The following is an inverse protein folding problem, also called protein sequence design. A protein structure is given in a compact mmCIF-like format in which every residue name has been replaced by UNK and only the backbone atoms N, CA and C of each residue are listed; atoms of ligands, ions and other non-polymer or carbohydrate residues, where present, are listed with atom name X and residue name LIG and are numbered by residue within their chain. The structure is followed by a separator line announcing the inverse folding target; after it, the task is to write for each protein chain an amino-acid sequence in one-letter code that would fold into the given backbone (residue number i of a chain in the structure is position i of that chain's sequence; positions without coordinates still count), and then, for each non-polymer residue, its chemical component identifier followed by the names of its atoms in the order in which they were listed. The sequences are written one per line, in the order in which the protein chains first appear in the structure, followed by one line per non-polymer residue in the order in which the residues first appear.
data_IF_159835641919
#
_entry.id   IF_159835641919
#
_cell.length_a   1.000
_cell.length_b   1.000
_cell.length_c   1.000
_cell.angle_alpha   90.00
_cell.angle_beta   90.00
_cell.angle_gamma   90.00
#
_symmetry.space_group_name_H-M   'P 1'
#
loop_
_entity.id
_entity.type
_entity.pdbx_description
1 polymer ?
#
# COMPACT_ATOMS: atom_id res chain seq x y z
N UNK A 1 20.37 -9.92 9.75
CA UNK A 1 19.34 -9.36 10.58
C UNK A 1 19.34 -8.33 11.06
N UNK A 2 18.41 -7.10 10.86
CA UNK A 2 18.59 -5.98 11.68
C UNK A 2 17.57 -5.57 12.56
N UNK A 3 17.49 -5.74 13.80
CA UNK A 3 16.35 -5.50 14.78
C UNK A 3 16.10 -3.93 15.10
N UNK A 4 14.81 -3.49 14.49
CA UNK A 4 14.68 -2.29 15.12
C UNK A 4 13.56 -1.99 16.29
N UNK A 5 13.91 -1.39 16.90
CA UNK A 5 13.33 -1.15 17.98
C UNK A 5 12.81 0.01 18.51
N UNK A 6 11.32 0.29 19.31
CA UNK A 6 11.33 2.30 19.62
C UNK A 6 12.79 2.25 20.07
N UNK A 7 13.02 4.07 19.81
CA UNK A 7 13.79 4.63 20.13
C UNK A 7 13.32 5.66 21.25
N UNK A 8 13.44 6.09 22.45
CA UNK A 8 12.89 7.05 23.46
C UNK A 8 13.46 8.05 23.13
N UNK A 9 14.30 8.57 22.03
CA UNK A 9 14.93 9.63 21.96
C UNK A 9 14.73 10.60 20.68
N UNK A 10 14.25 9.66 19.86
CA UNK A 10 13.88 10.26 18.43
C UNK A 10 12.31 10.41 18.25
N UNK A 11 12.03 11.27 17.51
CA UNK A 11 10.81 11.20 17.07
C UNK A 11 10.41 9.81 16.06
N UNK A 12 8.95 9.23 16.31
CA UNK A 12 8.94 8.36 15.47
C UNK A 12 8.85 8.14 13.60
N UNK A 13 8.81 9.02 13.44
CA UNK A 13 8.58 10.05 11.79
C UNK A 13 9.92 9.37 11.57
N UNK A 14 11.32 10.42 12.45
CA UNK A 14 12.60 10.32 12.17
C UNK A 14 13.19 9.10 11.94
N UNK A 15 12.69 8.66 13.22
CA UNK A 15 13.58 6.89 13.33
C UNK A 15 13.12 5.74 12.51
N UNK A 16 12.20 5.86 11.79
CA UNK A 16 11.59 5.39 10.78
C UNK A 16 11.77 5.75 9.45
N UNK A 17 12.42 6.93 9.20
CA UNK A 17 12.63 7.94 8.05
C UNK A 17 13.15 7.18 6.70
N UNK A 18 13.90 6.02 7.28
CA UNK A 18 15.03 5.12 6.33
C UNK A 18 13.77 4.45 5.54
N UNK A 19 15.12 3.52 4.51
CA UNK A 19 14.30 2.32 3.47
C UNK A 19 13.81 1.12 4.41
N UNK A 20 12.30 0.85 4.05
CA UNK A 20 11.69 -0.28 4.73
C UNK A 20 11.97 -1.49 4.22
N UNK A 21 12.58 -1.55 2.98
CA UNK A 21 12.51 -2.44 1.83
C UNK A 21 13.14 -3.92 2.40
N UNK A 22 12.02 -4.94 2.36
CA UNK A 22 12.87 -6.11 3.07
C UNK A 22 12.46 -6.41 4.30
N UNK A 23 11.21 -5.81 4.73
CA UNK A 23 11.35 -5.79 6.81
C UNK A 23 9.85 -6.48 6.87
N UNK A 24 9.99 -7.52 8.31
CA UNK A 24 8.75 -7.57 8.74
C UNK A 24 8.23 -6.97 9.79
N UNK A 25 7.76 -6.07 10.36
CA UNK A 25 6.74 -5.94 11.75
C UNK A 25 6.22 -7.14 12.51
N UNK A 26 6.74 -7.42 13.83
CA UNK A 26 6.26 -8.40 14.60
C UNK A 26 5.33 -8.24 15.47
N UNK A 27 3.49 -7.56 15.07
CA UNK A 27 2.67 -7.49 15.84
C UNK A 27 2.43 -8.87 16.98
N UNK A 28 1.67 -8.39 17.87
CA UNK A 28 1.37 -9.47 18.97
C UNK A 28 1.23 -8.72 20.39
N UNK A 29 0.79 -9.80 21.05
CA UNK A 29 1.01 -9.46 22.56
C UNK A 29 2.87 -9.01 23.19
N UNK A 30 2.51 -8.31 23.80
CA UNK A 30 3.87 -6.95 24.46
C UNK A 30 3.72 -7.57 26.00
N UNK A 31 4.86 -8.93 26.09
CA UNK A 31 4.74 -8.86 27.90
C UNK A 31 5.09 -7.52 28.56
N UNK A 32 4.35 -7.17 29.56
CA UNK A 32 4.34 -6.36 30.83
C UNK A 32 5.49 -6.58 31.42
N UNK A 33 5.50 -7.80 32.67
CA UNK A 33 6.44 -7.64 33.77
C UNK A 33 7.76 -8.44 33.21
N UNK A 34 7.59 -9.51 32.57
CA UNK A 34 8.81 -10.30 32.26
C UNK A 34 9.15 -10.56 30.41
N UNK A 35 9.83 -9.94 30.26
CA UNK A 35 10.23 -9.61 28.82
C UNK A 35 10.89 -11.18 28.30
N UNK A 36 11.71 -11.95 29.14
CA UNK A 36 11.58 -13.10 28.90
C UNK A 36 10.83 -14.08 27.98
N UNK A 37 9.61 -13.91 28.02
CA UNK A 37 8.41 -14.37 28.02
C UNK A 37 8.12 -13.91 26.44
N UNK A 38 8.68 -12.82 25.79
CA UNK A 38 8.19 -12.40 24.34
C UNK A 38 8.61 -13.15 23.54
N UNK A 39 7.49 -13.87 22.74
CA UNK A 39 7.25 -14.41 21.76
C UNK A 39 8.53 -14.48 20.76
N UNK A 40 8.95 -12.86 20.39
CA UNK A 40 9.38 -12.28 19.25
C UNK A 40 11.24 -13.02 19.56
N UNK A 41 11.36 -13.38 20.54
CA UNK A 41 12.40 -13.83 20.86
C UNK A 41 12.71 -15.07 20.06
N UNK A 42 11.55 -16.26 20.26
CA UNK A 42 11.88 -16.99 19.32
C UNK A 42 11.55 -16.62 17.82
N UNK A 43 10.65 -15.57 17.80
CA UNK A 43 10.76 -15.08 15.79
C UNK A 43 11.83 -15.04 15.37
N UNK A 44 12.80 -14.42 16.21
CA UNK A 44 14.54 -13.92 16.05
C UNK A 44 15.08 -15.11 15.73
N UNK A 45 15.60 -16.11 16.70
CA UNK A 45 15.61 -17.22 16.52
C UNK A 45 15.58 -17.78 15.34
N UNK A 46 14.32 -18.50 14.42
CA UNK A 46 13.76 -19.13 13.55
C UNK A 46 14.17 -18.09 12.47
N UNK A 47 13.79 -16.60 12.39
CA UNK A 47 14.44 -15.65 10.98
C UNK A 47 15.93 -15.82 10.78
N UNK A 48 16.65 -15.77 11.76
CA UNK A 48 17.72 -15.39 11.92
C UNK A 48 18.49 -17.27 11.22
N UNK A 49 17.86 -18.22 11.67
CA UNK A 49 17.71 -19.75 11.40
C UNK A 49 17.93 -20.03 10.26
N UNK A 50 16.20 -19.17 9.30
CA UNK A 50 15.82 -20.01 8.03
C UNK A 50 16.79 -18.49 7.21
N UNK A 51 17.89 -17.60 7.32
CA UNK A 51 18.89 -16.89 6.57
C UNK A 51 18.26 -15.09 6.11
N UNK A 52 17.04 -15.22 7.00
CA UNK A 52 16.75 -13.84 6.66
C UNK A 52 17.37 -12.31 7.15
N UNK A 53 17.93 -11.85 6.02
CA UNK A 53 19.43 -10.62 5.66
C UNK A 53 18.44 -9.19 6.44
N UNK A 54 16.91 -9.35 6.43
CA UNK A 54 16.43 -8.18 5.80
C UNK A 54 15.96 -7.49 7.67
N UNK A 55 15.32 -6.46 7.53
CA UNK A 55 15.01 -5.65 9.09
C UNK A 55 13.65 -6.11 10.00
N UNK A 56 13.86 -6.71 10.76
CA UNK A 56 12.84 -6.99 11.78
C UNK A 56 12.30 -5.82 12.74
N UNK A 57 11.16 -5.36 12.62
CA UNK A 57 10.70 -4.74 13.50
C UNK A 57 9.81 -4.66 14.78
N UNK A 58 10.06 -4.39 15.70
CA UNK A 58 9.34 -4.66 17.04
C UNK A 58 9.00 -3.74 17.78
N UNK A 59 7.99 -3.67 18.52
CA UNK A 59 6.92 -2.82 19.19
C UNK A 59 7.23 -2.85 20.74
N UNK A 60 8.09 -4.03 20.71
CA UNK A 60 8.56 -4.04 22.60
C UNK A 60 9.46 -3.17 23.07
N UNK A 61 8.73 -2.34 23.81
CA UNK A 61 9.54 -0.96 24.16
C UNK A 61 9.90 -1.31 26.12
N UNK A 62 10.92 -1.97 26.40
CA UNK A 62 11.13 -2.34 27.78
C UNK A 62 11.47 -1.08 28.45
N UNK A 63 11.87 0.09 27.84
CA UNK A 63 12.00 0.91 28.05
C UNK A 63 10.59 2.37 28.23
N UNK A 64 9.60 1.52 27.99
CA UNK A 64 8.17 2.65 28.06
C UNK A 64 8.17 3.13 29.18
N UNK A 65 8.37 2.65 30.53
CA UNK A 65 8.56 3.38 31.82
C UNK A 65 9.19 4.62 31.90
N UNK A 66 10.36 4.42 30.90
CA UNK A 66 11.24 5.95 30.73
C UNK A 66 11.14 6.75 29.94
N UNK A 67 10.17 6.44 28.83
CA UNK A 67 9.37 7.05 28.08
C UNK A 67 8.14 7.84 28.33
N UNK A 68 7.26 7.51 29.48
CA UNK A 68 6.65 7.85 30.61
C UNK A 68 6.80 9.13 31.42
N UNK A 69 8.12 8.91 31.69
CA UNK A 69 8.65 9.46 32.51
C UNK A 69 8.96 11.42 32.01
N UNK A 70 9.70 10.69 30.52
CA UNK A 70 9.98 11.57 29.73
C UNK A 70 9.23 12.70 29.03
N UNK A 71 7.95 11.88 28.63
CA UNK A 71 6.40 12.73 28.10
C UNK A 71 5.38 12.80 28.56
N UNK A 72 5.49 12.17 30.18
CA UNK A 72 4.26 11.93 30.29
C UNK A 72 2.43 11.05 29.72
N UNK A 73 1.88 11.59 29.17
CA UNK A 73 0.34 11.17 29.09
C UNK A 73 0.53 10.94 27.36
N UNK A 74 1.82 11.74 27.04
CA UNK A 74 2.04 11.83 25.83
C UNK A 74 2.80 10.58 25.56
N UNK A 75 3.63 9.98 26.15
CA UNK A 75 4.11 8.23 26.24
C UNK A 75 3.38 7.62 25.01
N UNK A 76 2.72 7.55 25.71
CA UNK A 76 1.49 6.29 24.75
C UNK A 76 1.16 6.47 23.59
N UNK A 77 0.94 8.07 23.25
CA UNK A 77 0.63 8.54 22.06
C UNK A 77 2.06 8.00 20.69
N UNK A 78 2.96 8.58 21.71
CA UNK A 78 4.43 8.41 20.72
C UNK A 78 4.32 6.98 20.31
N UNK A 79 4.27 5.88 21.42
CA UNK A 79 4.22 4.83 21.14
C UNK A 79 3.14 3.86 20.14
N UNK A 80 1.96 4.12 19.99
CA UNK A 80 1.19 3.86 18.88
C UNK A 80 1.25 4.42 17.70
N UNK A 81 2.11 5.89 17.46
CA UNK A 81 2.16 6.72 16.42
C UNK A 81 3.23 6.10 15.58
N UNK A 82 4.65 5.36 16.67
CA UNK A 82 5.60 4.62 15.65
C UNK A 82 4.74 3.31 15.39
N UNK A 83 4.01 2.59 16.03
CA UNK A 83 3.69 1.69 15.75
C UNK A 83 3.01 1.61 15.08
N UNK A 84 2.13 2.46 14.12
CA UNK A 84 1.50 2.57 13.49
C UNK A 84 2.16 2.69 12.11
N UNK A 85 2.99 3.84 12.26
CA UNK A 85 4.10 4.15 11.16
C UNK A 85 4.93 2.63 10.91
N UNK A 86 5.38 2.36 11.84
CA UNK A 86 6.29 0.61 11.59
C UNK A 86 5.45 0.14 10.43
N UNK A 87 3.84 -0.29 11.00
CA UNK A 87 3.34 -1.21 10.46
C UNK A 87 3.10 -1.01 8.76
N UNK A 88 2.27 0.21 9.00
CA UNK A 88 2.34 1.28 7.68
C UNK A 88 3.69 0.66 6.47
N UNK A 89 4.74 1.10 6.88
CA UNK A 89 6.61 0.94 6.43
C UNK A 89 6.92 -0.33 5.98
N UNK A 90 6.47 -1.42 6.88
CA UNK A 90 7.03 -2.50 6.93
C UNK A 90 6.38 -3.06 5.38
N UNK A 91 7.59 -4.31 4.77
CA UNK A 91 6.93 -4.77 3.69
C UNK A 91 6.38 -6.18 4.27
N UNK A 92 6.26 -6.34 5.21
CA UNK A 92 5.33 -7.54 6.18
C UNK A 92 4.96 -7.17 7.54
N UNK A 93 3.30 -7.58 7.70
CA UNK A 93 3.45 -7.72 9.21
C UNK A 93 2.92 -8.68 9.44
N UNK A 94 3.52 -9.26 10.61
CA UNK A 94 3.28 -10.76 11.13
C UNK A 94 2.12 -10.95 12.35
N UNK A 95 0.72 -10.90 12.53
CA UNK A 95 0.16 -10.78 13.82
C UNK A 95 0.67 -12.06 14.10
N UNK A 96 0.96 -12.70 15.26
CA UNK A 96 1.63 -13.80 15.92
C UNK A 96 0.55 -13.40 17.33
N UNK A 97 -0.90 -13.80 17.74
CA UNK A 97 -1.72 -13.75 18.56
C UNK A 97 -1.18 -14.66 19.86
N UNK A 98 -0.43 -14.41 20.15
CA UNK A 98 0.65 -15.66 21.40
C UNK A 98 -0.23 -15.11 23.26
N UNK A 99 -1.72 -14.95 22.89
CA UNK A 99 -2.65 -15.02 23.82
C UNK A 99 -2.66 -15.62 25.50
N UNK A 100 -2.19 -15.11 26.38
CA UNK A 100 -1.84 -15.68 27.86
C UNK A 100 -2.45 -14.90 28.97
N UNK A 101 -3.95 -15.41 28.71
CA UNK A 101 -4.77 -14.53 29.94
C UNK A 101 -3.88 -14.51 31.43
N UNK A 102 -2.99 -16.00 31.79
CA UNK A 102 -2.91 -16.04 33.36
C UNK A 102 -1.40 -15.73 33.20
N UNK A 103 -0.65 -15.07 32.03
CA UNK A 103 0.40 -14.83 32.31
C UNK A 103 0.36 -13.18 32.20
N UNK A 104 -0.99 -12.64 32.37
CA UNK A 104 -1.37 -10.68 31.92
C UNK A 104 -0.99 -10.31 30.37
N UNK A 105 -0.96 -11.44 29.42
CA UNK A 105 -0.81 -11.04 28.13
C UNK A 105 -1.78 -10.60 27.31
N UNK A 106 -2.56 -10.09 27.94
CA UNK A 106 -4.38 -10.17 27.11
C UNK A 106 -4.47 -9.86 25.41
N UNK A 107 -3.28 -8.92 25.11
CA UNK A 107 -3.70 -8.45 23.40
C UNK A 107 -5.09 -7.44 23.44
N UNK A 108 -4.96 -6.94 24.36
CA UNK A 108 -6.66 -5.95 24.29
C UNK A 108 -5.91 -4.75 22.76
N UNK A 109 -4.95 -4.15 22.85
CA UNK A 109 -4.29 -3.40 21.61
C UNK A 109 -3.95 -4.00 20.43
N UNK A 110 -3.35 -5.41 20.56
CA UNK A 110 -3.25 -6.14 19.52
C UNK A 110 -4.78 -6.31 18.58
N UNK A 111 -5.71 -6.83 19.36
CA UNK A 111 -6.74 -6.97 18.51
C UNK A 111 -7.20 -5.73 18.08
N UNK A 112 -7.17 -4.39 18.15
CA UNK A 112 -7.12 -2.86 17.63
C UNK A 112 -6.67 -2.99 16.13
N UNK A 113 -5.66 -3.25 16.60
CA UNK A 113 -4.32 -3.64 15.53
C UNK A 113 -4.94 -4.16 14.65
N UNK A 114 -5.16 -5.54 15.20
CA UNK A 114 -5.37 -7.03 13.80
C UNK A 114 -6.89 -6.11 13.03
N UNK A 115 -8.14 -5.40 13.86
CA UNK A 115 -9.31 -5.05 13.02
C UNK A 115 -8.54 -4.63 12.05
N UNK A 116 -7.74 -3.63 12.24
CA UNK A 116 -7.13 -2.43 11.08
C UNK A 116 -6.58 -2.93 10.02
N UNK A 117 -5.97 -3.75 10.22
CA UNK A 117 -4.83 -4.52 9.63
C UNK A 117 -5.22 -5.59 9.19
N UNK A 118 -5.40 -6.52 9.41
CA UNK A 118 -5.60 -8.09 8.91
C UNK A 118 -5.91 -8.46 7.25
N UNK A 119 -6.96 -7.68 6.86
CA UNK A 119 -7.50 -8.49 5.33
C UNK A 119 -6.46 -7.29 4.15
N UNK A 120 -5.67 -6.37 4.83
CA UNK A 120 -4.45 -5.85 3.75
C UNK A 120 -3.71 -6.52 3.00
N UNK A 121 -2.99 -6.55 2.19
CA UNK A 121 -1.77 -7.17 1.40
C UNK A 121 -0.69 -6.76 2.29
N UNK A 122 -0.23 -8.33 2.31
CA UNK A 122 1.22 -8.28 2.69
C UNK A 122 1.31 -8.08 4.75
N UNK A 123 -0.53 -8.77 5.12
CA UNK A 123 -0.41 -8.89 6.51
C UNK A 123 -0.75 -10.64 6.52
N UNK A 124 0.10 -11.16 7.59
CA UNK A 124 -0.26 -12.25 7.32
C UNK A 124 -0.55 -12.81 9.15
N UNK A 125 -0.98 -13.68 9.51
CA UNK A 125 -1.75 -13.99 11.20
C UNK A 125 -1.48 -15.71 11.75
N UNK A 126 -1.20 -15.95 12.46
CA UNK A 126 -1.40 -16.87 13.69
C UNK A 126 -1.26 -16.83 15.04
N UNK A 127 -1.83 -18.09 15.36
CA UNK A 127 -2.42 -18.07 17.00
C UNK A 127 -1.76 -19.55 17.00
N UNK A 128 -1.41 -19.56 18.17
CA UNK A 128 -0.36 -20.78 18.49
C UNK A 128 -1.74 -21.36 19.44
N UNK A 129 -1.98 -22.98 19.53
CA UNK A 129 -2.73 -23.68 19.78
C UNK A 129 -3.58 -23.45 21.45
N UNK A 130 -2.12 -23.03 22.28
CA UNK A 130 -2.82 -23.27 23.58
C UNK A 130 -3.33 -21.64 23.43
N UNK A 131 -3.08 -20.58 23.03
CA UNK A 131 -3.65 -19.17 22.78
C UNK A 131 -5.10 -19.00 23.04
N UNK A 132 -5.29 -18.13 23.82
CA UNK A 132 -7.29 -18.39 24.60
C UNK A 132 -7.89 -17.26 23.68
N UNK A 133 -8.92 -17.45 23.17
CA UNK A 133 -9.87 -16.21 23.21
C UNK A 133 -9.69 -15.66 21.87
N UNK A 134 -9.14 -16.53 20.91
CA UNK A 134 -8.80 -16.36 19.87
C UNK A 134 -9.90 -16.40 18.46
N UNK A 135 -11.07 -16.90 19.23
CA UNK A 135 -12.34 -17.26 17.84
C UNK A 135 -12.61 -16.06 17.11
N UNK A 136 -12.93 -15.06 18.03
CA UNK A 136 -13.78 -13.81 16.93
C UNK A 136 -12.30 -13.69 15.96
N UNK A 137 -11.23 -13.68 16.34
CA UNK A 137 -10.15 -13.10 15.09
C UNK A 137 -10.10 -14.04 14.05
N UNK A 138 -9.86 -15.46 14.40
CA UNK A 138 -9.85 -16.76 13.16
C UNK A 138 -11.39 -16.83 12.44
N UNK A 139 -12.28 -16.31 12.81
CA UNK A 139 -13.49 -16.43 12.00
C UNK A 139 -13.98 -15.20 11.34
N UNK A 140 -12.95 -13.71 11.27
CA UNK A 140 -12.60 -13.04 10.88
C UNK A 140 -11.93 -12.95 9.13
N UNK A 141 -10.89 -13.69 9.68
CA UNK A 141 -10.12 -14.45 8.82
C UNK A 141 -10.51 -15.20 7.40
N UNK A 142 -11.26 -16.39 8.69
CA UNK A 142 -12.40 -17.13 7.97
C UNK A 142 -13.01 -16.72 6.97
N UNK A 143 -14.09 -15.54 7.74
CA UNK A 143 -15.06 -14.67 6.46
C UNK A 143 -14.67 -14.46 5.24
N UNK A 144 -13.57 -13.90 5.24
CA UNK A 144 -12.66 -13.26 3.86
C UNK A 144 -11.74 -14.27 3.08
N UNK A 145 -11.71 -15.50 3.50
CA UNK A 145 -11.07 -16.72 3.24
C UNK A 145 -9.47 -16.34 3.02
N UNK A 146 -8.97 -16.08 3.98
CA UNK A 146 -7.92 -15.16 4.81
C UNK A 146 -7.18 -16.75 5.20
N UNK A 147 -6.06 -17.03 5.03
CA UNK A 147 -5.06 -18.01 5.89
C UNK A 147 -4.49 -17.70 6.69
N UNK A 148 -4.72 -18.29 8.32
CA UNK A 148 -3.51 -17.81 9.19
C UNK A 148 -2.99 -19.36 9.41
N UNK A 149 -2.26 -19.60 10.87
CA UNK A 149 -1.29 -20.61 10.96
C UNK A 149 -1.56 -20.86 12.90
N UNK A 150 -0.81 -22.23 13.12
CA UNK A 150 -0.67 -22.34 14.20
C UNK A 150 0.72 -22.59 14.56
N UNK A 151 2.06 -22.59 14.26
CA UNK A 151 3.17 -23.06 13.97
C UNK A 151 3.94 -21.55 13.65
N UNK A 152 4.34 -20.61 14.21
CA UNK A 152 4.91 -19.60 13.90
C UNK A 152 6.34 -19.84 13.08
N UNK A 153 7.01 -21.14 13.52
CA UNK A 153 7.95 -20.98 11.90
C UNK A 153 7.50 -21.27 10.96
N UNK A 154 6.70 -22.40 10.83
CA UNK A 154 5.65 -21.77 9.52
C UNK A 154 5.36 -20.93 8.70
N UNK A 155 4.40 -19.81 9.50
CA UNK A 155 4.30 -18.54 9.16
C UNK A 155 5.01 -17.96 9.17
N UNK A 156 6.61 -17.48 9.38
CA UNK A 156 7.99 -16.73 9.35
C UNK A 156 8.49 -17.45 7.96
N UNK A 157 8.38 -18.54 7.69
CA UNK A 157 9.24 -19.58 6.40
C UNK A 157 8.27 -18.66 5.18
N UNK A 158 7.16 -19.16 5.88
CA UNK A 158 6.11 -18.69 4.61
C UNK A 158 6.04 -16.83 4.21
N UNK A 159 6.09 -15.98 4.76
CA UNK A 159 6.79 -14.97 4.64
C UNK A 159 7.98 -14.48 4.10
N UNK A 160 8.83 -14.66 4.81
CA UNK A 160 9.87 -14.56 3.91
C UNK A 160 10.33 -15.42 2.84
N UNK A 161 9.45 -15.83 2.06
CA UNK A 161 9.44 -16.91 0.80
C UNK A 161 8.83 -15.74 -0.30
N UNK A 162 7.80 -15.22 0.70
CA UNK A 162 6.66 -14.46 -0.12
C UNK A 162 7.62 -12.91 -0.40
N UNK A 163 8.07 -12.40 0.65
CA UNK A 163 9.31 -11.58 0.87
C UNK A 163 10.38 -11.39 -0.39
N UNK A 164 10.95 -12.80 -0.46
CA UNK A 164 11.72 -13.18 -1.78
C UNK A 164 11.68 -13.78 -2.78
N UNK A 165 9.93 -14.14 -3.33
CA UNK A 165 9.59 -14.14 -4.34
C UNK A 165 8.53 -12.94 -4.60
N UNK A 166 7.95 -12.08 -3.93
CA UNK A 166 7.51 -11.04 -4.19
C UNK A 166 8.06 -10.22 -5.71
N UNK A 167 7.66 -10.98 -6.88
CA UNK A 167 8.02 -10.00 -8.04
C UNK A 167 7.40 -8.77 -7.93
N UNK A 168 8.42 -7.73 -7.91
CA UNK A 168 7.46 -6.31 -7.60
C UNK A 168 6.65 -6.56 -8.70
N UNK A 169 5.16 -6.51 -8.43
CA UNK A 169 4.08 -6.04 -9.36
C UNK A 169 3.74 -4.75 -9.94
N UNK A 170 2.94 -4.61 -10.44
CA UNK A 170 2.70 -3.16 -11.22
C UNK A 170 2.07 -2.98 -11.15
N UNK A 171 1.24 -1.45 -10.76
CA UNK A 171 -0.14 -1.24 -10.63
C UNK A 171 -0.48 0.63 -11.63
N UNK A 172 -1.69 0.44 -11.55
CA UNK A 172 -2.00 1.92 -12.75
C UNK A 172 -3.40 2.08 -11.80
N UNK A 173 -3.02 3.34 -12.19
CA UNK A 173 -4.71 4.72 -11.73
C UNK A 173 -4.15 5.60 -12.81
N UNK A 174 -5.13 6.37 -12.28
CA UNK A 174 -4.97 7.96 -13.26
C UNK A 174 -6.19 9.08 -12.36
N UNK A 175 -5.91 9.89 -12.29
CA UNK A 175 -7.46 11.12 -11.96
C UNK A 175 -7.80 10.74 -10.36
N UNK A 176 -6.91 11.01 -9.76
CA UNK A 176 -7.42 10.69 -8.29
C UNK A 176 -7.71 11.74 -7.69
N UNK A 177 -7.31 13.33 -8.65
CA UNK A 177 -7.57 14.33 -7.70
C UNK A 177 -8.14 14.33 -6.33
N UNK A 178 -6.96 13.89 -5.29
CA UNK A 178 -6.85 13.98 -4.18
C UNK A 178 -7.22 15.95 -3.49
N UNK A 179 -8.22 15.43 -2.51
CA UNK A 179 -8.47 16.74 -1.69
C UNK A 179 -8.62 18.21 -3.08
N UNK A 180 -9.26 17.40 -4.35
CA UNK A 180 -10.36 18.32 -5.28
C UNK A 180 -11.37 17.83 -5.11
N UNK A 181 -12.46 19.36 -3.93
CA UNK A 181 -13.75 19.05 -3.55
C UNK A 181 -14.83 19.50 -5.34
N UNK A 182 -14.64 20.23 -6.05
CA UNK A 182 -15.03 20.20 -7.33
C UNK A 182 -14.89 18.67 -8.40
N UNK A 183 -14.04 17.70 -7.70
CA UNK A 183 -14.29 16.69 -8.49
C UNK A 183 -15.36 15.57 -8.11
N UNK A 184 -15.78 15.65 -6.98
CA UNK A 184 -17.20 15.05 -6.40
C UNK A 184 -18.56 15.21 -7.26
N UNK A 185 -18.35 16.74 -7.83
CA UNK A 185 -19.69 17.47 -7.87
C UNK A 185 -19.29 16.41 -9.87
N UNK A 186 -18.10 17.19 -10.64
CA UNK A 186 -17.98 17.24 -11.63
C UNK A 186 -17.76 15.92 -12.12
N UNK A 187 -17.54 14.70 -11.42
CA UNK A 187 -17.32 13.67 -11.93
C UNK A 187 -18.21 12.73 -11.52
N UNK A 188 -19.04 13.17 -10.54
CA UNK A 188 -20.63 12.66 -10.06
C UNK A 188 -19.98 11.43 -9.07
N UNK A 189 -18.85 11.30 -7.89
CA UNK A 189 -18.26 10.59 -7.42
C UNK A 189 -19.33 10.47 -6.32
N UNK A 190 -19.10 9.36 -5.70
CA UNK A 190 -20.34 8.66 -4.65
C UNK A 190 -20.13 8.88 -3.43
N UNK A 191 -19.04 9.88 -2.90
CA UNK A 191 -18.47 10.40 -1.61
C UNK A 191 -19.35 11.57 -1.25
N UNK A 192 -19.71 11.43 0.37
CA UNK A 192 -20.45 12.63 1.23
C UNK A 192 -19.91 13.79 1.26
N UNK A 193 -18.41 13.69 1.24
CA UNK A 193 -17.41 14.65 1.06
C UNK A 193 -15.85 14.44 0.47
N UNK A 194 -15.03 15.62 0.48
CA UNK A 194 -13.56 15.06 -0.08
C UNK A 194 -12.77 14.34 1.01
N UNK A 195 -13.27 14.39 2.41
CA UNK A 195 -12.34 13.80 3.19
C UNK A 195 -13.19 12.42 3.31
N UNK A 196 -14.04 11.94 3.13
CA UNK A 196 -14.29 10.35 2.74
C UNK A 196 -13.85 9.91 1.54
N UNK A 197 -13.80 10.69 0.38
CA UNK A 197 -13.22 10.47 -0.73
C UNK A 197 -11.65 9.76 -0.75
N UNK A 198 -10.98 11.20 -0.08
CA UNK A 198 -9.27 11.06 0.15
C UNK A 198 -8.77 9.38 1.14
N UNK A 199 -10.14 9.43 2.21
CA UNK A 199 -9.68 8.46 2.99
C UNK A 199 -10.11 6.88 2.31
N UNK A 200 -11.21 7.28 1.65
CA UNK A 200 -11.57 5.62 0.86
C UNK A 200 -10.60 5.85 -0.31
N UNK A 201 -10.06 6.32 -1.11
CA UNK A 201 -8.95 6.51 -2.06
C UNK A 201 -7.68 5.83 -1.05
N UNK A 202 -7.53 6.34 -0.56
CA UNK A 202 -6.10 5.98 0.15
C UNK A 202 -5.97 4.76 0.57
N UNK A 203 -7.07 3.79 1.55
CA UNK A 203 -7.62 2.94 2.07
C UNK A 203 -7.37 1.92 0.87
N UNK A 204 -8.37 2.09 -0.59
CA UNK A 204 -7.80 1.11 -1.49
C UNK A 204 -7.23 0.68 -2.02
N UNK A 205 -6.20 2.20 -2.18
CA UNK A 205 -4.85 1.90 -2.72
C UNK A 205 -3.91 0.60 -1.65
N UNK A 206 -3.89 1.14 -0.29
CA UNK A 206 -3.30 0.61 0.46
C UNK A 206 -3.58 -0.75 0.76
N UNK A 207 -4.66 -1.30 0.22
CA UNK A 207 -5.36 -2.58 0.25
C UNK A 207 -4.52 -3.43 -0.69
N UNK A 208 -4.63 -2.88 -1.66
CA UNK A 208 -4.12 -3.47 -3.04
C UNK A 208 -2.11 -3.49 -3.13
N UNK A 209 -1.88 -2.11 -2.99
CA UNK A 209 -0.45 -1.82 -2.93
C UNK A 209 0.28 -2.11 -2.02
N UNK A 210 1.34 -2.72 -2.07
CA UNK A 210 2.17 -3.39 -1.17
C UNK A 210 3.87 -2.27 -1.17
N UNK A 211 4.52 -1.95 -0.14
CA UNK A 211 5.62 -1.39 -0.44
C UNK A 211 6.36 -2.11 -1.21
N UNK A 212 6.99 -3.12 -1.68
CA UNK A 212 7.33 -3.22 -2.70
C UNK A 212 7.31 -2.97 -4.50
N UNK A 213 5.75 -2.58 -4.41
CA UNK A 213 5.64 -2.81 -5.90
C UNK A 213 5.65 -1.00 -6.65
N UNK A 214 5.28 -1.17 -7.80
CA UNK A 214 5.51 -0.28 -8.63
C UNK A 214 4.16 0.72 -9.08
N UNK A 215 4.18 1.41 -8.80
CA UNK A 215 2.67 1.99 -9.35
C UNK A 215 2.65 2.97 -10.50
N UNK A 216 2.27 3.01 -11.84
CA UNK A 216 2.22 3.94 -12.54
C UNK A 216 0.37 4.98 -12.34
N UNK A 217 1.08 6.12 -12.33
CA UNK A 217 0.10 6.92 -11.84
C UNK A 217 0.14 7.76 -13.69
N UNK A 218 -1.24 7.66 -14.19
CA UNK A 218 -1.32 8.80 -15.21
C UNK A 218 -2.08 9.73 -15.01
N UNK A 219 -1.65 10.82 -14.48
CA UNK A 219 -1.82 12.06 -13.87
C UNK A 219 -3.03 12.66 -13.76
N UNK A 220 -3.07 14.07 -12.89
CA UNK A 220 -4.31 14.24 -12.16
C UNK A 220 -4.22 13.96 -10.84
N UNK A 221 -2.94 14.13 -9.85
CA UNK A 221 -3.16 13.23 -8.89
C UNK A 221 -3.80 14.38 -8.18
N UNK A 222 -3.81 15.41 -7.45
CA UNK A 222 -4.46 16.00 -6.84
C UNK A 222 -3.95 17.62 -6.19
N UNK A 223 -4.76 17.87 -4.92
CA UNK A 223 -4.20 19.40 -4.33
C UNK A 223 -3.01 19.36 -3.82
N UNK A 224 -2.55 20.47 -4.28
CA UNK A 224 -0.35 20.83 -3.68
C UNK A 224 -0.71 21.14 -2.31
N UNK A 225 -1.55 21.32 -1.66
CA UNK A 225 -1.72 21.45 -0.02
C UNK A 225 -2.00 20.30 0.90
N UNK A 226 -1.90 19.07 0.27
CA UNK A 226 -2.50 17.78 0.96
C UNK A 226 -1.54 17.24 0.47
N UNK A 227 -0.81 17.31 -0.87
CA UNK A 227 -0.06 16.38 -1.98
C UNK A 227 1.06 15.48 -0.99
N UNK A 228 1.82 16.29 -0.14
CA UNK A 228 3.00 15.76 0.55
C UNK A 228 2.68 14.47 1.72
N UNK A 229 1.50 14.92 2.09
CA UNK A 229 1.04 14.40 3.01
C UNK A 229 0.68 12.74 2.79
N UNK A 230 0.15 12.59 1.50
CA UNK A 230 -1.10 11.65 0.90
C UNK A 230 -0.02 11.14 0.31
N UNK A 231 1.53 11.36 -0.81
CA UNK A 231 2.00 10.74 -1.35
C UNK A 231 3.29 9.74 0.22
N UNK A 232 3.33 10.59 1.23
CA UNK A 232 3.65 9.82 2.34
C UNK A 232 3.02 8.78 2.49
N UNK A 233 1.77 8.77 2.58
CA UNK A 233 0.35 7.62 2.60
C UNK A 233 -0.35 6.65 1.90
N UNK A 234 0.70 6.55 1.05
CA UNK A 234 0.05 5.87 0.13
C UNK A 234 1.61 4.53 -0.12
N UNK A 235 1.18 3.57 -0.39
CA UNK A 235 1.89 2.32 -0.33
C UNK A 235 2.62 2.33 -1.66
N UNK A 236 3.71 2.04 -2.14
CA UNK A 236 4.73 2.02 -3.16
C UNK A 236 5.90 1.99 -3.15
N UNK A 237 6.85 0.99 -3.76
CA UNK A 237 8.13 1.16 -3.82
C UNK A 237 8.98 2.19 -4.82
N UNK A 238 8.51 1.82 -6.21
CA UNK A 238 8.51 3.59 -6.89
C UNK A 238 6.57 3.82 -7.33
N UNK A 239 7.21 4.86 -7.74
CA UNK A 239 5.51 5.54 -8.22
C UNK A 239 6.13 6.57 -9.46
N UNK A 240 5.99 6.38 -10.86
CA UNK A 240 5.90 6.80 -11.91
C UNK A 240 4.66 7.56 -12.72
N UNK A 241 5.15 9.20 -12.16
CA UNK A 241 3.96 9.33 -12.34
C UNK A 241 3.79 10.75 -13.41
N UNK A 242 2.98 10.49 -13.93
CA UNK A 242 3.03 10.98 -15.82
C UNK A 242 2.11 12.22 -15.24
N UNK A 243 2.93 13.56 -15.92
CA UNK A 243 1.92 14.35 -15.15
C UNK A 243 0.39 14.60 -16.09
N UNK A 244 -0.58 14.73 -15.34
CA UNK A 244 -1.74 15.01 -16.09
C UNK A 244 -2.10 16.36 -16.79
N UNK A 245 -2.68 17.42 -16.96
CA UNK A 245 -2.79 18.71 -17.33
C UNK A 245 -2.82 19.70 -16.22
N UNK A 246 -3.60 19.33 -15.37
CA UNK A 246 -3.23 20.12 -13.79
C UNK A 246 -1.93 19.86 -13.03
N UNK A 247 -1.57 18.94 -12.88
CA UNK A 247 -0.12 18.63 -12.45
C UNK A 247 0.90 19.72 -13.15
N UNK A 248 0.94 19.77 -14.79
CA UNK A 248 1.46 20.53 -15.48
C UNK A 248 1.39 22.26 -15.22
N UNK A 249 0.76 22.32 -14.74
CA UNK A 249 0.11 23.91 -14.35
C UNK A 249 1.09 24.29 -12.94
N UNK A 250 1.18 23.02 -12.00
CA UNK A 250 1.94 23.41 -11.16
C UNK A 250 3.22 22.49 -10.54
N UNK A 251 3.70 22.22 -11.97
CA UNK A 251 5.39 20.95 -12.27
C UNK A 251 6.10 21.52 -11.01
N UNK A 252 6.83 22.85 -11.00
CA UNK A 252 7.50 23.36 -9.90
C UNK A 252 7.02 23.05 -8.63
N UNK A 253 5.89 23.29 -8.01
CA UNK A 253 5.73 23.04 -6.30
C UNK A 253 5.33 21.15 -6.62
N UNK A 254 5.19 20.16 -7.39
CA UNK A 254 5.40 19.52 -7.16
C UNK A 254 6.56 18.94 -7.12
N UNK A 255 7.53 19.22 -8.19
CA UNK A 255 8.93 18.75 -8.27
C UNK A 255 9.75 19.25 -6.56
N UNK A 256 9.57 20.41 -6.13
CA UNK A 256 9.41 20.76 -4.49
C UNK A 256 9.82 19.85 -3.96
N UNK A 257 7.81 19.31 -4.12
CA UNK A 257 7.62 18.46 -2.77
C UNK A 257 8.53 17.12 -3.22
N UNK A 258 7.94 16.69 -4.33
CA UNK A 258 9.13 15.05 -4.29
C UNK A 258 10.39 15.31 -3.37
N UNK A 259 11.37 16.83 -4.11
CA UNK A 259 12.44 16.62 -3.61
C UNK A 259 12.69 16.52 -2.20
N UNK A 260 11.60 16.76 -1.06
CA UNK A 260 11.50 17.00 0.17
C UNK A 260 11.57 14.97 0.22
N UNK A 261 10.59 14.58 -0.06
CA UNK A 261 10.82 12.91 0.15
C UNK A 261 11.63 12.16 0.27
N UNK A 262 12.60 12.83 0.71
CA UNK A 262 13.98 11.99 0.14
C UNK A 262 14.18 10.94 0.26
N UNK A 263 13.22 9.78 0.89
CA UNK A 263 12.75 8.58 1.19
C UNK A 263 12.07 7.75 0.57
N UNK A 264 11.08 8.37 -0.51
CA UNK A 264 10.08 7.97 -1.70
C UNK A 264 11.30 8.10 -2.80
N UNK A 265 10.78 6.88 -3.32
CA UNK A 265 11.11 7.09 -5.27
C UNK A 265 10.27 7.41 -5.65
N UNK A 266 9.82 8.31 -6.39
CA UNK A 266 9.07 9.28 -7.09
C UNK A 266 9.44 9.52 -8.62
N UNK A 267 9.45 9.23 -9.94
CA UNK A 267 9.77 9.92 -10.91
C UNK A 267 8.52 10.82 -11.52
N UNK A 268 8.88 11.56 -12.02
CA UNK A 268 8.07 13.07 -12.69
C UNK A 268 8.44 12.87 -14.02
N UNK A 269 7.43 12.25 -14.78
CA UNK A 269 7.81 12.16 -16.23
C UNK A 269 6.59 12.59 -16.87
N UNK A 270 6.35 13.23 -18.48
CA UNK A 270 5.40 13.49 -19.22
C UNK A 270 4.86 12.36 -19.87
N UNK A 271 5.64 11.10 -20.03
CA UNK A 271 4.96 10.02 -20.37
C UNK A 271 5.83 8.79 -20.06
N UNK A 272 5.23 7.17 -20.02
CA UNK A 272 6.00 6.55 -19.61
C UNK A 272 5.91 5.55 -20.81
N UNK A 273 6.89 4.57 -20.85
CA UNK A 273 6.48 3.53 -21.55
C UNK A 273 7.72 2.20 -21.47
N UNK A 274 6.66 0.82 -21.34
CA UNK A 274 7.49 0.09 -21.19
C UNK A 274 6.61 -1.35 -22.19
N UNK A 275 7.65 -2.51 -21.68
CA UNK A 275 7.57 -3.83 -22.21
C UNK A 275 6.92 -4.90 -21.32
N UNK A 276 5.79 -5.91 -21.66
CA UNK A 276 5.42 -6.92 -20.99
C UNK A 276 4.90 -7.73 -21.84
N UNK A 277 5.44 -8.64 -21.43
CA UNK A 277 5.10 -9.79 -22.46
C UNK A 277 5.14 -9.57 -24.04
N UNK A 278 5.93 -9.33 -24.18
CA UNK A 278 6.26 -8.79 -25.52
C UNK A 278 5.11 -8.02 -26.40
N UNK A 279 4.91 -6.96 -25.78
CA UNK A 279 3.65 -6.23 -25.73
C UNK A 279 4.07 -4.91 -25.36
N UNK A 280 4.00 -3.75 -25.62
CA UNK A 280 4.58 -2.23 -25.82
C UNK A 280 3.75 -1.55 -25.26
N UNK A 281 3.78 -1.05 -24.13
CA UNK A 281 2.84 -0.16 -23.28
C UNK A 281 3.23 1.53 -23.21
N UNK A 282 2.32 2.27 -23.52
CA UNK A 282 2.69 3.53 -22.96
C UNK A 282 1.06 4.15 -22.34
N UNK A 283 2.29 4.72 -21.13
CA UNK A 283 0.77 5.45 -20.36
C UNK A 283 1.51 7.13 -20.33
N UNK A 284 0.12 7.54 -20.77
CA UNK A 284 -0.30 8.87 -20.75
C UNK A 284 -1.48 9.31 -20.10
N UNK A 285 -1.60 10.82 -19.98
CA UNK A 285 -2.75 11.36 -19.54
C UNK A 285 -3.58 11.31 -20.15
N UNK A 286 -3.63 12.21 -21.78
CA UNK A 286 -4.24 12.38 -22.53
C UNK A 286 -4.43 11.34 -23.64
N UNK A 287 -5.82 10.63 -23.94
CA UNK A 287 -6.23 10.07 -24.96
C UNK A 287 -5.17 9.95 -25.91
N UNK A 288 -5.11 11.33 -26.55
CA UNK A 288 -4.47 11.33 -27.84
C UNK A 288 -3.04 11.44 -27.84
N UNK A 289 -2.19 11.48 -26.66
CA UNK A 289 -0.75 11.50 -26.63
C UNK A 289 -0.35 10.17 -27.04
N UNK A 290 -0.87 9.23 -27.25
CA UNK A 290 -0.38 7.90 -27.29
C UNK A 290 -0.98 7.51 -28.50
N UNK A 291 -1.85 7.84 -29.27
CA UNK A 291 -2.80 7.23 -30.23
C UNK A 291 -1.76 7.51 -31.44
N UNK A 292 -1.31 8.21 -32.42
CA UNK A 292 -0.72 9.03 -32.96
C UNK A 292 0.52 7.95 -33.35
N UNK A 293 1.20 6.91 -32.82
CA UNK A 293 2.25 7.08 -32.98
C UNK A 293 2.37 5.64 -34.15
N UNK A 294 2.66 5.88 -35.45
CA UNK A 294 2.79 4.64 -36.66
C UNK A 294 3.54 3.48 -36.39
N UNK A 295 4.47 3.64 -36.06
CA UNK A 295 5.93 2.94 -35.52
C UNK A 295 5.33 1.82 -34.69
N UNK A 296 4.37 1.85 -33.56
CA UNK A 296 3.63 0.45 -33.19
C UNK A 296 2.43 -0.19 -33.00
N UNK A 297 1.79 -0.36 -34.10
CA UNK A 297 0.40 -0.82 -34.28
C UNK A 297 -0.20 -1.81 -33.25
N UNK A 298 1.25 -2.62 -32.26
CA UNK A 298 0.19 -3.41 -31.57
C UNK A 298 0.58 -3.01 -30.15
N UNK A 299 1.00 -1.92 -29.90
CA UNK A 299 0.96 -1.06 -28.46
C UNK A 299 -0.41 -0.64 -27.85
N UNK A 300 -0.63 -0.99 -26.46
CA UNK A 300 -1.23 -0.52 -25.99
C UNK A 300 -1.31 0.57 -25.33
N UNK A 301 -1.79 1.73 -25.01
CA UNK A 301 -2.56 3.33 -24.91
C UNK A 301 -3.39 3.12 -23.42
N UNK A 302 -2.31 3.67 -22.32
CA UNK A 302 -2.75 3.25 -20.87
C UNK A 302 -3.21 4.78 -20.39
N UNK A 303 -4.47 5.37 -20.64
CA UNK A 303 -4.73 7.01 -20.43
C UNK A 303 -5.49 7.13 -18.94
N UNK A 304 -5.55 8.51 -18.35
CA UNK A 304 -6.69 9.29 -18.08
C UNK A 304 -7.44 10.45 -18.58
N UNK A 305 -7.81 11.36 -17.86
CA UNK A 305 -8.14 12.53 -18.20
C UNK A 305 -9.62 12.71 -18.44
N UNK A 306 -10.04 11.48 -19.13
CA UNK A 306 -11.73 11.54 -18.74
C UNK A 306 -12.54 11.17 -18.43
N UNK A 307 -12.46 11.02 -16.94
CA UNK A 307 -13.02 10.29 -16.52
C UNK A 307 -14.47 9.68 -16.65
N UNK A 308 -14.55 8.03 -17.33
CA UNK A 308 -14.86 7.63 -17.41
C UNK A 308 -16.11 7.86 -18.29
N UNK A 309 -15.87 8.71 -19.68
CA UNK A 309 -16.56 8.85 -20.77
C UNK A 309 -16.48 8.07 -21.62
N UNK A 310 -15.52 7.04 -21.81
CA UNK A 310 -15.17 6.18 -22.37
C UNK A 310 -14.32 5.02 -21.99
N UNK A 311 -14.27 4.28 -21.34
CA UNK A 311 -13.50 2.99 -21.12
C UNK A 311 -12.39 2.82 -21.87
N UNK A 312 -12.37 2.14 -23.16
CA UNK A 312 -11.65 1.23 -23.78
C UNK A 312 -11.97 2.33 -25.48
N UNK A 313 -10.75 2.29 -25.70
CA UNK A 313 -10.27 2.26 -27.62
C UNK A 313 -9.90 0.90 -28.17
N UNK A 314 -9.56 1.30 -29.14
CA UNK A 314 -9.26 -0.29 -30.19
C UNK A 314 -7.54 -0.81 -29.66
N UNK A 315 -6.99 -0.16 -28.91
CA UNK A 315 -5.49 -0.35 -27.98
C UNK A 315 -5.29 0.42 -27.22
N UNK A 316 -6.29 0.57 -26.31
CA UNK A 316 -6.20 0.83 -24.97
C UNK A 316 -7.16 1.21 -23.72
N UNK A 317 -6.81 1.68 -22.90
CA UNK A 317 -8.52 2.20 -21.89
C UNK A 317 -7.73 2.69 -21.00
N UNK A 318 -9.17 3.16 -20.52
CA UNK A 318 -8.95 4.40 -19.02
C UNK A 318 -8.58 3.81 -17.74
N UNK A 319 -7.54 4.60 -17.00
CA UNK A 319 -7.09 4.26 -15.57
C UNK A 319 -7.67 4.78 -14.64
N UNK A 320 -8.91 6.27 -15.37
CA UNK A 320 -8.60 6.74 -14.18
C UNK A 320 -9.90 6.03 -13.25
N UNK A 321 -9.35 6.42 -11.88
CA UNK A 321 -10.47 5.81 -10.62
C UNK A 321 -11.61 5.58 -10.31
N UNK A 322 -12.43 6.63 -11.02
CA UNK A 322 -13.96 6.74 -11.50
C UNK A 322 -14.22 5.14 -12.04
N UNK A 323 -13.38 4.67 -12.67
CA UNK A 323 -13.75 3.38 -13.83
C UNK A 323 -13.63 2.08 -12.70
N UNK A 324 -12.38 2.30 -11.72
CA UNK A 324 -11.73 1.17 -10.94
C UNK A 324 -12.53 1.02 -9.91
N UNK A 325 -13.82 1.33 -9.65
CA UNK A 325 -14.33 1.65 -7.66
C UNK A 325 -13.01 2.42 -7.00
N UNK A 326 -11.96 3.34 -7.22
CA UNK A 326 -11.23 3.73 -6.70
C UNK A 326 -10.16 3.18 -6.45
N UNK A 327 -9.87 2.22 -7.16
CA UNK A 327 -8.55 1.42 -6.71
C UNK A 327 -7.63 0.81 -7.52
N UNK A 328 -6.28 1.30 -7.71
CA UNK A 328 -4.95 0.54 -8.38
C UNK A 328 -5.35 -0.74 -9.12
N UNK A 329 -5.50 -0.84 -10.38
CA UNK A 329 -5.57 -2.29 -11.02
C UNK A 329 -4.32 -2.71 -10.85
N UNK A 330 -4.21 -3.90 -10.89
CA UNK A 330 -2.72 -4.71 -11.40
C UNK A 330 -2.61 -4.94 -12.83
N UNK A 331 -1.03 -5.46 -13.32
CA UNK A 331 -1.04 -5.30 -14.69
C UNK A 331 -1.59 -6.92 -14.80
N UNK A 332 -2.23 -7.51 -14.42
CA UNK A 332 -2.69 -9.24 -14.58
C UNK A 332 -4.12 -8.41 -15.30
N UNK A 333 -4.77 -7.51 -14.31
CA UNK A 333 -6.29 -6.74 -14.91
C UNK A 333 -5.62 -6.00 -16.39
N UNK A 334 -4.56 -5.54 -16.48
CA UNK A 334 -4.37 -4.55 -17.30
C UNK A 334 -4.23 -5.51 -19.01
N UNK A 335 -3.55 -6.53 -18.70
CA UNK A 335 -3.31 -7.84 -19.61
C UNK A 335 -5.36 -8.15 -19.87
N UNK A 336 -5.74 -8.74 -18.93
CA UNK A 336 -6.74 -8.93 -18.90
C UNK A 336 -7.67 -8.44 -19.95
N UNK A 337 -7.73 -6.89 -19.63
CA UNK A 337 -8.56 -5.70 -20.14
C UNK A 337 -8.37 -5.73 -21.67
N UNK A 338 -6.57 -5.74 -22.06
CA UNK A 338 -6.53 -5.53 -23.31
C UNK A 338 -6.33 -6.73 -24.45
N UNK A 339 -6.76 -7.97 -23.95
CA UNK A 339 -6.84 -9.32 -24.24
C UNK A 339 -8.56 -9.02 -24.89
N UNK A 340 -9.16 -8.80 -23.25
CA UNK A 340 -10.58 -8.81 -23.98
C UNK A 340 -11.26 -7.40 -25.20
N UNK A 341 -10.44 -6.65 -25.29
CA UNK A 341 -10.61 -5.34 -26.38
C UNK A 341 -10.05 -6.08 -27.80
N UNK A 342 -9.52 -6.70 -27.31
CA UNK A 342 -9.28 -7.70 -29.44
C UNK A 342 -10.29 -8.11 -29.53
N UNK A 343 -11.46 -8.93 -28.83
CA UNK A 343 -12.42 -9.90 -29.50
C UNK A 343 -13.76 -8.27 -29.22
N UNK A 344 -13.43 -7.07 -28.52
CA UNK A 344 -14.91 -6.83 -29.27
C UNK A 344 -14.87 -6.15 -30.34
N UNK A 345 -16.32 -6.34 -31.06
CA UNK A 345 -16.41 -5.94 -32.04
C UNK A 345 -16.43 -4.42 -32.04
N UNK A 346 -15.85 -3.67 -32.69
CA UNK A 346 -15.32 -2.02 -32.49
C UNK A 346 -16.73 -1.39 -33.26
N UNK A 347 -17.16 -1.75 -34.27
CA UNK A 347 -18.89 -1.47 -34.92
C UNK A 347 -19.67 -1.15 -33.88
N UNK A 348 -20.23 -2.38 -32.49
CA UNK A 348 -21.38 -1.87 -31.97
C UNK A 348 -20.87 -1.13 -30.89
N UNK A 349 -19.86 -0.64 -30.63
CA UNK A 349 -19.68 0.05 -29.78
C UNK A 349 -18.82 1.92 -29.97
N UNK A 350 -18.42 2.06 -30.87
CA UNK A 350 -17.80 3.14 -31.00
C UNK A 350 -17.90 3.76 -32.38
N UNK A 351 -18.84 3.01 -33.37
CA UNK A 351 -19.68 4.16 -34.89
C UNK A 351 -20.92 4.57 -34.02
N UNK A 352 -21.74 4.04 -32.98
CA UNK A 352 -22.84 4.52 -32.34
C UNK A 352 -22.74 6.02 -31.37
N UNK A 353 -21.55 6.13 -30.48
CA UNK A 353 -21.15 7.33 -30.06
C UNK A 353 -20.75 8.13 -30.93
N UNK A 354 -21.01 8.44 -31.92
CA UNK A 354 -20.68 9.70 -32.88
C UNK A 354 -21.42 10.60 -33.38
N UNK A 355 -22.83 10.04 -32.65
CA UNK A 355 -24.37 10.97 -33.16
C UNK A 355 -24.42 12.00 -32.40
#
# INVERSE_FOLDING_TARGET
MNIIKVNTDMAPEEQLAGDMNNSIFLAGPCPRENYEDDWRKEAFEILEKIGFTGKVITPTNPDFMKLHEKYGDKALLRQITWEYIAMKKASAVVFWVARDIQKKHPAFTTNIEFGDWFDRPGVYSGFPDWAEKNDYLKCRLDMKKIKYWNNLEELLKHVVKKLEKSPTDTFFTSDTHFSQERTLNYSRRPFVNIFEMDLEMISNWNKTVTMNDVVYHAGDFGDISTMKNILSDLNYKQLIWVMGNYDRAIEKDINKIVSELKNRHIDVVSKATFEHNKKTYHVVHEPDEGMTHPRYPDSVVLYGHIHGRAFAKKNGFDLAADYHRYTPISMEQVEWFTNAIQYWDHNVFCEKASI
#
